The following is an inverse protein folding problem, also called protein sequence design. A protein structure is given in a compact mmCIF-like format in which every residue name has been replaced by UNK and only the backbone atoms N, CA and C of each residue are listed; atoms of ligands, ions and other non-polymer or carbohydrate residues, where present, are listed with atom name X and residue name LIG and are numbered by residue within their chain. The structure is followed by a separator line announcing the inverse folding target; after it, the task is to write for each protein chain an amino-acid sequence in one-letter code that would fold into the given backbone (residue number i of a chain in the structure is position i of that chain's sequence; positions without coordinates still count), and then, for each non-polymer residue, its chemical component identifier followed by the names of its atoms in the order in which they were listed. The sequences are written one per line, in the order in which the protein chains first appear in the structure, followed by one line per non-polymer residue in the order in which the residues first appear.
data_IF_986941112612
#
_entry.id   IF_986941112612
#
_cell.length_a   1.000
_cell.length_b   1.000
_cell.length_c   1.000
_cell.angle_alpha   90.00
_cell.angle_beta   90.00
_cell.angle_gamma   90.00
#
_symmetry.space_group_name_H-M   'P 1'
#
loop_
_entity.id
_entity.type
_entity.pdbx_description
1 polymer ?
#
# COMPACT_ATOMS: atom_id res chain seq x y z
N UNK A 1 18.78 -2.60 -30.26
CA UNK A 1 19.63 -2.92 -29.91
C UNK A 1 19.92 -2.11 -28.28
N UNK A 2 18.88 -1.85 -27.59
CA UNK A 2 19.83 -0.88 -26.36
C UNK A 2 18.34 -1.58 -25.41
N UNK A 3 17.81 -2.68 -25.58
CA UNK A 3 16.55 -3.06 -24.50
C UNK A 3 17.76 -4.54 -23.47
N UNK A 4 19.01 -4.34 -23.86
CA UNK A 4 19.73 -5.78 -23.29
C UNK A 4 20.41 -5.55 -22.06
N UNK A 5 20.78 -4.03 -22.18
CA UNK A 5 21.73 -3.71 -21.02
C UNK A 5 21.14 -3.16 -19.71
N UNK A 6 20.01 -3.55 -19.20
CA UNK A 6 19.30 -3.74 -17.75
C UNK A 6 19.51 -4.92 -17.06
N UNK A 7 20.31 -3.99 -15.64
CA UNK A 7 20.47 -5.36 -14.95
C UNK A 7 19.24 -6.16 -13.86
N UNK A 8 18.76 -7.01 -14.49
CA UNK A 8 17.13 -7.69 -14.29
C UNK A 8 17.00 -8.02 -12.80
N UNK A 9 18.49 -8.10 -12.07
CA UNK A 9 18.32 -8.36 -10.37
C UNK A 9 18.09 -7.32 -10.16
N UNK A 10 19.01 -6.09 -10.49
CA UNK A 10 18.66 -4.70 -9.77
C UNK A 10 17.10 -4.09 -9.51
N UNK A 11 16.44 -4.00 -11.08
CA UNK A 11 15.26 -4.11 -11.34
C UNK A 11 14.27 -4.66 -10.48
N UNK A 12 14.84 -6.04 -10.11
CA UNK A 12 13.56 -7.39 -9.54
C UNK A 12 13.88 -6.41 -7.97
N UNK A 13 14.97 -6.33 -7.45
CA UNK A 13 14.88 -5.78 -6.17
C UNK A 13 14.21 -4.50 -5.80
N UNK A 14 14.47 -3.58 -6.61
CA UNK A 14 13.70 -2.60 -6.62
C UNK A 14 12.55 -2.08 -6.47
N UNK A 15 12.11 -3.05 -7.51
CA UNK A 15 10.26 -3.08 -7.58
C UNK A 15 9.57 -4.61 -6.70
N UNK A 16 10.74 -5.41 -6.17
CA UNK A 16 10.52 -5.94 -5.17
C UNK A 16 10.61 -5.26 -3.58
N UNK A 17 11.40 -3.82 -3.21
CA UNK A 17 11.44 -2.89 -1.97
C UNK A 17 10.24 -2.04 -1.94
N UNK A 18 10.09 -1.94 -3.40
CA UNK A 18 9.09 -0.61 -3.54
C UNK A 18 7.34 -1.19 -3.29
N UNK A 19 7.10 -2.90 -3.92
CA UNK A 19 6.13 -3.41 -3.91
C UNK A 19 6.09 -3.67 -2.02
N UNK A 20 6.92 -3.94 -1.45
CA UNK A 20 7.09 -4.37 0.03
C UNK A 20 6.62 -3.41 0.88
N UNK A 21 7.31 -2.08 0.39
CA UNK A 21 6.98 -0.97 1.17
C UNK A 21 5.22 -0.18 0.73
N UNK A 22 4.76 -0.40 -0.09
CA UNK A 22 3.54 -0.68 -0.97
C UNK A 22 2.23 -1.02 -0.01
N UNK A 23 2.76 -2.27 0.04
CA UNK A 23 1.90 -3.18 1.11
C UNK A 23 2.28 -3.18 2.81
N UNK A 24 3.19 -2.70 3.17
CA UNK A 24 3.46 -2.83 4.44
C UNK A 24 2.64 -1.47 4.62
N UNK A 25 2.48 -0.05 3.87
CA UNK A 25 1.77 1.08 4.04
C UNK A 25 0.10 0.41 3.64
N UNK A 26 -0.41 -0.04 2.69
CA UNK A 26 -1.79 -0.78 2.72
C UNK A 26 -2.39 -1.64 3.97
N UNK A 27 -1.41 -2.43 4.45
CA UNK A 27 -1.50 -3.14 5.48
C UNK A 27 -2.15 -2.12 6.85
N UNK A 28 -1.06 -1.69 6.79
CA UNK A 28 -1.38 -0.17 8.42
C UNK A 28 -2.69 0.38 8.21
N UNK A 29 -3.30 0.99 6.91
CA UNK A 29 -4.09 1.83 6.56
C UNK A 29 -5.79 0.93 6.66
N UNK A 30 -5.54 -0.45 6.21
CA UNK A 30 -6.34 -1.14 6.30
C UNK A 30 -7.50 -1.76 7.14
N UNK A 31 -6.72 -2.00 8.54
CA UNK A 31 -7.37 -1.62 9.49
C UNK A 31 -8.77 -0.88 10.16
N UNK A 32 -8.23 0.74 9.73
CA UNK A 32 -9.06 1.73 9.85
C UNK A 32 -10.33 2.39 8.57
N UNK A 33 -9.58 1.66 7.62
CA UNK A 33 -10.40 1.98 6.18
C UNK A 33 -11.40 0.52 6.65
N UNK A 34 -11.19 -1.01 7.31
CA UNK A 34 -12.32 -1.80 7.51
C UNK A 34 -13.29 -1.29 8.42
N UNK A 35 -12.84 -1.11 9.70
CA UNK A 35 -13.37 -0.61 10.54
C UNK A 35 -14.44 1.05 10.28
N UNK A 36 -13.66 1.65 9.18
CA UNK A 36 -15.02 2.78 8.83
C UNK A 36 -15.81 2.02 7.54
N UNK A 37 -15.91 0.90 7.18
CA UNK A 37 -16.84 0.47 6.26
C UNK A 37 -16.34 0.69 4.55
N UNK A 38 -14.89 0.98 4.42
CA UNK A 38 -14.80 1.61 2.57
C UNK A 38 -14.60 0.36 2.02
N UNK A 39 -15.34 0.60 1.01
CA UNK A 39 -15.04 -0.60 0.02
C UNK A 39 -13.46 -0.78 -0.42
N UNK A 40 -13.38 -2.35 -0.49
CA UNK A 40 -11.77 -2.48 -1.47
C UNK A 40 -11.47 -1.67 -2.65
N UNK A 41 -12.54 -1.31 -3.37
CA UNK A 41 -11.98 -1.16 -4.99
C UNK A 41 -11.45 0.97 -3.91
N UNK A 42 -12.51 1.74 -3.03
CA UNK A 42 -12.10 2.87 -2.94
C UNK A 42 -10.69 2.37 -2.31
N UNK A 43 -9.97 1.79 -1.49
CA UNK A 43 -9.23 1.37 -0.75
C UNK A 43 -8.12 1.81 -1.77
N UNK A 44 -7.69 0.95 -2.57
CA UNK A 44 -7.05 1.03 -3.43
C UNK A 44 -6.94 2.50 -4.23
N UNK A 45 -7.96 3.04 -4.70
CA UNK A 45 -8.16 4.04 -4.92
C UNK A 45 -7.34 5.41 -4.46
N UNK A 46 -7.11 5.62 -2.74
CA UNK A 46 -6.88 6.25 -2.10
C UNK A 46 -5.53 5.73 -1.84
N UNK A 47 -4.77 4.84 -2.56
CA UNK A 47 -3.23 4.85 -2.31
C UNK A 47 -3.04 5.22 -3.73
N UNK A 48 -3.46 4.61 -4.75
CA UNK A 48 -2.91 5.11 -5.92
C UNK A 48 -3.03 7.35 -6.34
N UNK A 49 -3.85 7.90 -5.54
CA UNK A 49 -3.49 8.96 -5.25
C UNK A 49 -3.09 9.63 -4.52
N UNK A 50 -2.20 8.48 -3.61
CA UNK A 50 -1.18 9.31 -2.69
C UNK A 50 -0.19 8.45 -2.92
N UNK A 51 0.49 7.49 -3.61
CA UNK A 51 1.30 6.60 -3.70
C UNK A 51 2.53 7.10 -2.94
N UNK A 52 3.47 8.63 -3.19
CA UNK A 52 4.30 8.88 -2.82
C UNK A 52 4.83 8.92 -1.37
N UNK A 53 3.02 9.12 -0.43
CA UNK A 53 3.22 8.91 0.70
C UNK A 53 3.53 7.55 1.50
N UNK A 54 2.36 6.57 0.88
CA UNK A 54 2.44 4.87 1.13
C UNK A 54 3.55 4.67 1.10
N UNK A 55 4.57 4.97 0.06
CA UNK A 55 5.89 4.34 -0.46
C UNK A 55 6.63 5.15 0.51
N UNK A 56 7.00 6.06 1.12
CA UNK A 56 7.80 6.76 2.12
C UNK A 56 7.44 6.23 3.60
N UNK A 57 6.21 6.29 3.52
CA UNK A 57 6.12 5.60 5.31
C UNK A 57 5.78 4.12 4.93
N UNK A 58 5.43 3.31 3.78
CA UNK A 58 6.04 1.99 3.91
C UNK A 58 7.37 1.71 3.94
N UNK A 59 7.76 2.81 3.74
CA UNK A 59 10.07 2.43 3.18
C UNK A 59 10.26 2.81 4.88
N UNK A 60 9.79 3.10 5.90
CA UNK A 60 10.50 3.24 7.04
C UNK A 60 10.11 1.94 7.68
N UNK A 61 9.34 1.11 7.61
CA UNK A 61 9.06 -0.27 8.11
C UNK A 61 9.63 -0.79 7.88
N UNK A 62 9.11 -0.87 6.17
CA UNK A 62 10.30 -2.27 5.17
C UNK A 62 11.81 -2.16 5.89
N UNK A 63 12.66 -0.71 5.83
CA UNK A 63 14.08 -0.42 6.24
C UNK A 63 13.93 -1.38 7.36
N UNK A 64 13.35 -0.85 8.14
CA UNK A 64 13.48 -1.86 9.99
C UNK A 64 13.38 -3.05 9.82
N UNK A 65 12.25 -3.81 9.40
CA UNK A 65 12.39 -4.90 8.98
C UNK A 65 13.80 -5.83 8.17
N UNK A 66 13.81 -5.18 7.35
CA UNK A 66 15.39 -5.75 6.19
C UNK A 66 16.72 -5.51 7.29
N UNK A 67 16.83 -4.67 7.88
CA UNK A 67 17.66 -4.44 8.94
C UNK A 67 18.82 -5.82 9.48
N UNK A 68 17.55 -6.71 10.12
CA UNK A 68 18.26 -8.14 10.23
C UNK A 68 18.09 -9.41 9.47
N UNK A 69 19.10 -9.93 8.72
CA UNK A 69 18.92 -11.06 7.75
C UNK A 69 18.42 -12.58 8.74
N UNK A 70 17.77 -12.83 9.72
CA UNK A 70 17.57 -13.74 10.78
C UNK A 70 15.86 -13.39 10.33
N UNK A 71 15.22 -14.29 9.88
CA UNK A 71 13.81 -13.93 10.10
C UNK A 71 12.95 -13.70 10.81
N UNK A 72 13.24 -14.66 12.24
CA UNK A 72 12.89 -14.51 12.92
C UNK A 72 13.02 -12.85 14.40
N UNK A 73 14.29 -12.22 14.08
CA UNK A 73 14.17 -11.17 14.12
C UNK A 73 13.54 -9.84 13.74
N UNK A 74 13.82 -10.45 12.05
CA UNK A 74 12.87 -9.28 11.14
C UNK A 74 11.46 -9.70 11.54
N UNK A 75 10.93 -10.82 12.08
CA UNK A 75 9.12 -11.20 12.38
C UNK A 75 9.04 -10.25 13.61
N UNK A 76 10.10 -10.26 14.90
CA UNK A 76 10.18 -9.65 15.72
C UNK A 76 9.64 -8.29 15.82
N UNK A 77 10.45 -7.16 14.97
CA UNK A 77 11.41 -5.97 14.37
C UNK A 77 9.65 -5.96 14.14
N UNK A 78 8.61 -6.17 12.68
CA UNK A 78 7.75 -5.81 12.02
C UNK A 78 6.53 -6.46 13.15
N UNK A 79 6.62 -7.29 14.25
CA UNK A 79 5.54 -6.93 15.13
C UNK A 79 5.42 -6.05 16.48
N UNK A 80 6.77 -5.60 16.55
CA UNK A 80 6.67 -4.18 17.42
C UNK A 80 6.53 -3.21 17.11
N UNK A 81 6.89 -2.61 15.52
CA UNK A 81 6.86 -1.92 15.13
C UNK A 81 4.95 -1.68 13.95
N UNK A 82 4.51 -2.97 13.42
CA UNK A 82 3.37 -2.84 13.12
C UNK A 82 2.43 -2.46 14.12
N UNK A 83 2.33 -2.01 15.00
CA UNK A 83 0.69 -1.61 15.74
C UNK A 83 1.18 -0.51 16.29
N UNK A 84 2.53 0.41 15.98
CA UNK A 84 2.85 1.50 16.36
C UNK A 84 2.42 2.58 14.97
N UNK A 85 2.94 1.54 13.33
CA UNK A 85 2.31 2.04 11.95
C UNK A 85 1.10 1.73 12.05
N UNK A 86 0.04 1.14 12.78
CA UNK A 86 -1.31 1.26 12.74
C UNK A 86 -1.96 2.41 13.43
N UNK A 87 -1.56 3.17 14.50
CA UNK A 87 -1.82 4.34 15.41
C UNK A 87 -1.28 5.30 14.47
N UNK A 88 -0.21 5.34 14.33
CA UNK A 88 -0.04 6.38 12.80
C UNK A 88 -0.80 6.58 11.76
N UNK A 89 -1.11 5.55 11.24
CA UNK A 89 -1.97 5.47 10.17
C UNK A 89 -3.50 6.30 10.14
N UNK A 90 -3.97 6.19 11.60
CA UNK A 90 -5.23 6.02 12.24
C UNK A 90 -5.64 7.70 12.44
N UNK A 91 -4.28 8.45 12.57
CA UNK A 91 -3.91 10.00 12.63
C UNK A 91 -3.96 10.75 12.08
N UNK A 92 -3.04 9.82 10.89
CA UNK A 92 -3.13 10.57 9.36
C UNK A 92 -4.39 10.38 8.84
N UNK A 93 -4.84 9.85 9.02
CA UNK A 93 -6.57 9.33 8.58
C UNK A 93 -7.37 10.36 8.80
N UNK A 94 -7.61 10.76 10.03
CA UNK A 94 -8.42 11.56 11.15
C UNK A 94 -8.20 13.14 10.30
N UNK A 95 -6.49 13.38 10.23
CA UNK A 95 -5.93 14.61 10.07
C UNK A 95 -6.81 14.75 8.58
N UNK A 96 -6.86 13.61 7.78
CA UNK A 96 -7.32 13.99 6.23
C UNK A 96 -8.38 13.98 6.13
N UNK A 97 -9.23 13.88 7.03
CA UNK A 97 -10.59 13.91 7.02
C UNK A 97 -11.08 15.53 7.52
N UNK A 98 -10.63 15.77 8.48
CA UNK A 98 -10.12 17.35 9.06
C UNK A 98 -10.23 18.48 8.31
N UNK A 99 -8.69 18.57 7.19
CA UNK A 99 -8.51 19.00 6.05
C UNK A 99 -9.38 19.02 4.98
N UNK A 100 -9.70 17.84 4.63
CA UNK A 100 -11.07 17.76 3.65
C UNK A 100 -12.05 18.17 3.67
N UNK A 101 -12.50 18.17 5.11
CA UNK A 101 -13.72 18.96 6.07
C UNK A 101 -13.69 20.77 5.00
N UNK A 102 -12.28 20.54 5.82
CA UNK A 102 -12.25 22.02 5.39
C UNK A 102 -11.79 22.58 4.12
N UNK A 103 -11.24 22.03 2.96
CA UNK A 103 -10.52 22.23 1.87
C UNK A 103 -11.15 21.10 0.92
N UNK A 104 -12.19 21.74 0.07
CA UNK A 104 -12.77 20.24 -0.73
C UNK A 104 -12.15 20.40 -2.24
N UNK A 105 -10.79 21.28 -2.33
CA UNK A 105 -10.75 21.30 -3.59
C UNK A 105 -9.14 21.28 -3.88
N UNK A 106 -8.69 20.15 -3.01
CA UNK A 106 -7.08 19.87 -3.07
C UNK A 106 -7.18 18.59 -2.90
N UNK A 107 -7.14 17.64 -4.19
CA UNK A 107 -7.25 16.42 -4.05
C UNK A 107 -6.73 15.84 -5.55
N UNK A 108 -5.96 16.80 -6.13
CA UNK A 108 -5.97 16.27 -7.66
C UNK A 108 -4.51 16.16 -8.13
N UNK A 109 -3.96 15.10 -7.31
CA UNK A 109 -2.91 13.78 -7.56
C UNK A 109 -3.57 13.14 -8.75
N UNK A 110 -2.95 13.19 -10.37
CA UNK A 110 -3.05 12.03 -11.35
C UNK A 110 -2.86 10.63 -10.34
N UNK A 111 -4.36 9.95 -10.39
CA UNK A 111 -3.96 8.36 -9.75
C UNK A 111 -3.65 7.49 -10.97
N UNK A 112 -2.58 7.19 -10.50
CA UNK A 112 -1.17 5.90 -11.41
C UNK A 112 -2.23 4.64 -11.28
N UNK A 113 -2.48 3.93 -12.51
CA UNK A 113 -3.22 3.01 -11.86
C UNK A 113 -2.33 1.48 -12.49
N UNK A 114 -1.88 1.52 -11.41
CA UNK A 114 -1.03 0.21 -10.68
C UNK A 114 -1.83 -0.90 -10.49
N UNK A 115 -3.02 -0.65 -10.28
CA UNK A 115 -3.25 -1.74 -9.61
C UNK A 115 -4.77 -2.12 -10.24
N UNK A 116 -5.34 -1.08 -11.40
CA UNK A 116 -6.42 -1.47 -12.37
C UNK A 116 -6.41 -2.80 -12.90
N UNK A 117 -4.97 -3.22 -13.52
CA UNK A 117 -4.95 -4.64 -14.00
C UNK A 117 -5.09 -5.65 -13.52
N UNK A 118 -4.70 -5.67 -12.22
CA UNK A 118 -4.66 -6.75 -10.76
C UNK A 118 -6.27 -6.90 -10.61
N UNK A 119 -6.49 -5.96 -10.16
CA UNK A 119 -8.26 -5.64 -10.06
C UNK A 119 -9.05 -6.38 -10.81
N UNK A 120 -8.56 -5.82 -12.59
CA UNK A 120 -9.31 -6.94 -13.19
C UNK A 120 -9.28 -8.21 -13.21
N UNK A 121 -8.05 -8.49 -13.04
CA UNK A 121 -7.69 -9.85 -12.99
C UNK A 121 -8.55 -10.27 -11.90
N UNK A 122 -8.30 -10.18 -10.87
CA UNK A 122 -9.13 -10.80 -9.69
C UNK A 122 -10.95 -10.57 -9.72
N UNK A 123 -11.40 -9.63 -10.20
CA UNK A 123 -12.82 -9.46 -10.41
C UNK A 123 -12.99 -10.62 -11.48
N UNK A 124 -12.38 -11.16 -12.74
CA UNK A 124 -12.65 -12.29 -13.27
C UNK A 124 -12.33 -13.19 -12.75
N UNK A 125 -11.79 -13.47 -11.92
CA UNK A 125 -11.13 -14.98 -11.02
C UNK A 125 -11.91 -15.46 -9.92
N UNK A 126 -12.53 -13.95 -9.48
CA UNK A 126 -13.31 -13.91 -7.99
C UNK A 126 -15.21 -14.16 -9.20
N UNK A 127 -15.49 -13.56 -9.98
CA UNK A 127 -16.46 -14.37 -10.42
C UNK A 127 -16.51 -15.73 -10.77
N UNK A 128 -15.41 -15.91 -11.31
CA UNK A 128 -14.68 -17.31 -12.29
C UNK A 128 -15.26 -18.41 -11.11
N UNK A 129 -14.71 -18.24 -9.66
CA UNK A 129 -14.65 -19.32 -8.60
C UNK A 129 -16.12 -19.06 -7.88
N UNK A 130 -16.08 -17.92 -7.56
CA UNK A 130 -17.32 -17.45 -6.66
C UNK A 130 -19.25 -17.71 -6.88
N UNK A 131 -19.00 -17.11 -8.45
CA UNK A 131 -19.82 -16.78 -9.13
C UNK A 131 -20.64 -15.57 -8.50
N UNK A 132 -21.56 -14.83 -9.15
CA UNK A 132 -21.68 -13.35 -8.67
C UNK A 132 -22.46 -13.35 -7.76
N UNK A 133 -21.86 -13.43 -6.80
CA UNK A 133 -21.80 -12.57 -5.19
C UNK A 133 -21.06 -11.39 -4.70
N UNK A 134 -21.39 -10.39 -5.24
CA UNK A 134 -21.05 -9.07 -4.66
C UNK A 134 -21.72 -7.68 -5.89
#
# INVERSE_FOLDING_TARGET
MLFFNINLPIISSSLGFVYMALLNSLYSFDYIWMSNGVNLNSRIALIERRWPFHLGFGTILTIATNYSSNFIISGCIFGALFPFFIVSSCLVDTEILSTLKGNNNKLNFPAIPFYCIAQNITNKLSLAIFGRFF
#
